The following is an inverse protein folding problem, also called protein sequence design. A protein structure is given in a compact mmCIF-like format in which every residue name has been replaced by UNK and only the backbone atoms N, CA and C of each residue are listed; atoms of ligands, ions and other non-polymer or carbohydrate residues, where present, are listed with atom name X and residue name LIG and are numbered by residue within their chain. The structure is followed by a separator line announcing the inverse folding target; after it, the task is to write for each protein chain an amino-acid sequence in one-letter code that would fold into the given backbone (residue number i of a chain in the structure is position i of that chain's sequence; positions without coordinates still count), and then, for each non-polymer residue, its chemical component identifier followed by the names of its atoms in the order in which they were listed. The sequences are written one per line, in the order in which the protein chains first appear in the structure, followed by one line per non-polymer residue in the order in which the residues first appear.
data_IF_204086559887
#
_entry.id   IF_204086559887
#
_cell.length_a   1.000
_cell.length_b   1.000
_cell.length_c   1.000
_cell.angle_alpha   90.00
_cell.angle_beta   90.00
_cell.angle_gamma   90.00
#
_symmetry.space_group_name_H-M   'P 1'
#
loop_
_entity.id
_entity.type
_entity.pdbx_description
1 polymer ?
#
# COMPACT_ATOMS: atom_id res chain seq x y z
N UNK A 1 -24.19 10.50 -16.95
CA UNK A 1 -24.70 9.89 -15.83
C UNK A 1 -23.31 9.00 -14.86
N UNK A 2 -23.37 9.35 -13.89
CA UNK A 2 -22.12 8.70 -13.49
C UNK A 2 -22.40 7.07 -13.20
N UNK A 3 -21.60 6.40 -13.55
CA UNK A 3 -21.24 4.87 -13.41
C UNK A 3 -20.13 4.39 -12.45
N UNK A 4 -20.82 3.07 -11.46
CA UNK A 4 -19.93 2.26 -11.81
C UNK A 4 -19.35 1.19 -12.83
N UNK A 5 -18.29 1.84 -13.43
CA UNK A 5 -17.60 1.11 -14.61
C UNK A 5 -16.58 0.05 -14.07
N UNK A 6 -15.89 0.36 -13.21
CA UNK A 6 -15.04 -1.27 -12.82
C UNK A 6 -15.04 -1.46 -11.50
N UNK A 7 -15.37 -3.10 -10.89
CA UNK A 7 -14.93 -3.90 -9.47
C UNK A 7 -13.42 -4.47 -9.58
N UNK A 8 -13.26 -3.76 -8.28
CA UNK A 8 -12.19 -5.31 -7.84
C UNK A 8 -11.97 -5.40 -6.15
N UNK A 9 -11.71 -6.95 -6.14
CA UNK A 9 -10.85 -7.00 -4.85
C UNK A 9 -9.53 -7.57 -4.98
N UNK A 10 -9.23 -7.65 -4.31
CA UNK A 10 -7.74 -8.03 -3.47
C UNK A 10 -7.36 -8.84 -2.76
N UNK A 11 -7.55 -10.07 -2.85
CA UNK A 11 -8.24 -10.99 -1.76
C UNK A 11 -6.60 -11.48 -1.16
N UNK A 12 -5.51 -11.07 -1.11
CA UNK A 12 -4.01 -11.49 0.11
C UNK A 12 -3.39 -9.96 -0.78
N UNK A 13 -2.88 -9.09 0.69
CA UNK A 13 -2.93 -7.82 0.76
C UNK A 13 -1.62 -7.84 -0.22
N UNK A 14 -1.44 -6.54 -1.10
CA UNK A 14 -0.18 -6.29 -1.93
C UNK A 14 -0.39 -7.45 -3.16
N UNK A 15 -0.98 -8.55 -2.99
CA UNK A 15 -0.78 -9.50 -4.54
C UNK A 15 -1.88 -8.95 -5.84
N UNK A 16 -1.75 -9.57 -6.74
CA UNK A 16 -2.63 -9.19 -7.64
C UNK A 16 -4.39 -9.51 -7.33
N UNK A 17 -4.97 -7.74 -8.39
CA UNK A 17 -6.24 -7.44 -8.12
C UNK A 17 -7.16 -8.40 -9.27
N UNK A 18 -8.50 -8.78 -9.26
CA UNK A 18 -9.01 -9.72 -9.50
C UNK A 18 -10.59 -8.58 -10.02
N UNK A 19 -10.74 -8.30 -11.40
CA UNK A 19 -11.78 -7.70 -11.70
C UNK A 19 -13.05 -8.52 -11.50
N UNK A 20 -13.84 -7.66 -11.16
CA UNK A 20 -15.35 -8.66 -10.98
C UNK A 20 -16.82 -7.68 -11.79
N UNK A 21 -17.28 -8.92 -12.04
CA UNK A 21 -19.06 -7.73 -12.34
C UNK A 21 -19.94 -7.45 -11.64
N UNK A 22 -19.99 -7.69 -10.60
CA UNK A 22 -20.38 -7.50 -9.12
C UNK A 22 -19.60 -7.98 -7.87
N UNK A 23 -20.37 -7.55 -6.64
CA UNK A 23 -19.77 -8.69 -5.54
C UNK A 23 -20.89 -7.71 -4.57
N UNK A 24 -20.77 -8.44 -3.18
CA UNK A 24 -20.93 -8.15 -1.99
C UNK A 24 -20.61 -7.30 -1.52
N UNK A 25 -20.79 -5.92 -0.78
CA UNK A 25 -20.38 -4.37 -0.36
C UNK A 25 -21.02 -4.96 0.78
N UNK A 26 -20.24 -4.86 1.85
CA UNK A 26 -20.66 -4.84 3.23
C UNK A 26 -19.52 -3.58 3.98
N UNK A 27 -20.11 -3.12 5.23
CA UNK A 27 -19.38 -2.86 6.28
C UNK A 27 -17.95 -2.54 6.31
N UNK A 28 -17.80 -3.99 6.44
CA UNK A 28 -16.07 -4.33 6.39
C UNK A 28 -15.23 -4.02 5.26
N UNK A 29 -15.77 -3.88 3.76
CA UNK A 29 -15.39 -4.16 2.42
C UNK A 29 -16.12 -5.30 2.03
N UNK A 30 -15.97 -4.89 0.09
CA UNK A 30 -16.48 -5.99 -0.40
C UNK A 30 -15.58 -7.63 -0.17
N UNK A 31 -16.86 -8.75 0.03
CA UNK A 31 -16.48 -9.94 -0.32
C UNK A 31 -15.11 -10.27 -0.58
N UNK A 32 -14.74 -11.03 0.54
CA UNK A 32 -13.08 -11.74 -0.03
C UNK A 32 -11.95 -10.57 -0.22
N UNK A 33 -12.18 -9.49 0.29
CA UNK A 33 -11.38 -8.08 -0.26
C UNK A 33 -10.34 -8.09 0.70
N UNK A 34 -9.18 -8.29 0.97
CA UNK A 34 -7.88 -7.96 1.88
C UNK A 34 -8.18 -9.16 2.66
N UNK A 35 -8.53 -10.45 2.75
CA UNK A 35 -9.19 -11.11 3.95
C UNK A 35 -7.91 -12.21 4.37
N UNK A 36 -6.68 -12.04 3.36
CA UNK A 36 -5.73 -12.78 3.40
C UNK A 36 -4.28 -11.83 3.57
N UNK A 37 -2.75 -12.01 4.07
CA UNK A 37 -1.90 -11.32 3.99
C UNK A 37 -0.60 -12.53 4.43
N UNK A 38 0.43 -11.65 3.90
CA UNK A 38 1.87 -12.65 3.94
C UNK A 38 2.44 -11.46 5.22
N UNK A 39 2.71 -12.59 6.37
CA UNK A 39 3.75 -12.00 7.52
C UNK A 39 5.00 -12.56 7.45
N UNK A 40 6.09 -11.96 8.12
CA UNK A 40 6.99 -12.70 8.87
C UNK A 40 6.35 -13.45 10.19
N UNK A 41 7.12 -14.70 10.55
CA UNK A 41 6.63 -15.47 11.76
C UNK A 41 6.09 -14.66 13.14
N UNK A 42 6.28 -13.41 13.27
CA UNK A 42 5.90 -12.94 14.50
C UNK A 42 5.11 -12.08 14.05
N UNK A 43 4.28 -12.34 12.98
CA UNK A 43 3.13 -11.42 12.79
C UNK A 43 3.22 -9.79 11.98
N UNK A 44 4.50 -9.07 11.42
CA UNK A 44 5.20 -8.43 10.90
C UNK A 44 4.66 -8.41 9.25
N UNK A 45 3.70 -7.05 9.05
CA UNK A 45 3.00 -7.22 7.33
C UNK A 45 4.56 -7.31 6.49
N UNK A 46 3.79 -8.22 5.44
CA UNK A 46 4.88 -7.76 4.41
C UNK A 46 4.25 -7.66 2.81
N UNK A 47 4.90 -6.43 2.54
CA UNK A 47 4.01 -5.97 1.40
C UNK A 47 5.00 -5.66 -0.06
N UNK A 48 4.37 -5.58 -1.13
CA UNK A 48 4.77 -4.88 -2.04
C UNK A 48 5.53 -3.59 -2.54
N UNK A 49 5.69 -3.17 -1.32
CA UNK A 49 6.60 -1.66 -1.23
C UNK A 49 7.72 -2.30 -0.95
N UNK A 50 8.30 -3.45 -0.06
CA UNK A 50 9.07 -4.18 0.33
C UNK A 50 9.37 -5.03 -1.21
N UNK A 51 8.40 -5.73 -1.76
CA UNK A 51 8.71 -6.94 -2.20
C UNK A 51 7.29 -6.39 -3.57
N UNK A 52 8.21 -5.81 -4.45
CA UNK A 52 7.16 -5.68 -5.41
C UNK A 52 6.95 -6.89 -6.07
N UNK A 53 7.58 -8.34 -6.44
CA UNK A 53 6.65 -9.12 -7.24
C UNK A 53 5.97 -9.85 -6.81
N UNK A 54 5.52 -9.49 -5.18
CA UNK A 54 3.71 -9.87 -4.60
C UNK A 54 2.78 -9.70 -6.15
N UNK A 55 2.76 -9.07 -6.69
CA UNK A 55 1.64 -8.32 -7.52
C UNK A 55 1.61 -9.20 -8.53
N UNK A 56 2.64 -10.36 -8.93
CA UNK A 56 2.59 -11.34 -9.78
C UNK A 56 1.63 -12.64 -9.32
N UNK A 57 2.34 -12.73 -8.13
CA UNK A 57 1.00 -13.80 -8.05
C UNK A 57 -0.45 -13.41 -7.63
N UNK A 58 -1.46 -14.72 -8.31
CA UNK A 58 -2.70 -14.63 -8.52
C UNK A 58 -3.41 -15.53 -7.50
N UNK A 59 -4.23 -14.94 -6.59
CA UNK A 59 -5.25 -15.62 -5.71
C UNK A 59 -6.25 -15.63 -6.48
N UNK A 60 -6.91 -17.22 -6.10
CA UNK A 60 -8.26 -17.15 -6.17
C UNK A 60 -9.35 -17.68 -5.55
N UNK A 61 -10.21 -16.69 -4.40
CA UNK A 61 -10.63 -16.87 -3.78
C UNK A 61 -11.74 -18.09 -4.04
N UNK A 62 -11.68 -19.09 -2.59
CA UNK A 62 -12.53 -20.03 -2.89
C UNK A 62 -13.65 -19.87 -1.67
N UNK A 63 -15.10 -21.22 -2.02
CA UNK A 63 -16.08 -20.56 -1.06
C UNK A 63 -15.66 -21.22 0.52
N UNK A 64 -14.38 -22.00 0.16
CA UNK A 64 -13.87 -22.72 1.36
C UNK A 64 -12.24 -22.55 2.03
N UNK A 65 -11.92 -21.66 0.95
CA UNK A 65 -10.30 -21.30 0.85
C UNK A 65 -10.23 -20.16 0.01
N UNK A 66 -8.75 -20.61 -0.32
CA UNK A 66 -7.82 -20.00 -1.24
C UNK A 66 -7.12 -20.80 -2.20
N UNK A 67 -6.97 -20.42 -3.84
CA UNK A 67 -5.94 -21.13 -4.62
C UNK A 67 -4.75 -20.14 -4.74
N UNK A 68 -3.90 -20.30 -4.88
CA UNK A 68 -2.73 -19.31 -5.34
C UNK A 68 -1.66 -19.48 -5.99
N UNK A 69 -1.66 -19.49 -7.53
CA UNK A 69 -0.33 -19.21 -8.28
C UNK A 69 0.57 -17.90 -8.32
N UNK A 70 1.82 -19.21 -7.96
CA UNK A 70 3.34 -18.05 -8.29
C UNK A 70 3.64 -17.87 -9.64
N UNK A 71 4.53 -16.78 -9.55
CA UNK A 71 4.80 -16.64 -10.82
C UNK A 71 5.33 -17.56 -11.22
N UNK A 72 6.07 -18.70 -10.95
CA UNK A 72 6.74 -19.51 -12.02
C UNK A 72 5.33 -20.77 -12.62
N UNK A 73 3.96 -20.67 -12.11
CA UNK A 73 3.47 -21.42 -12.46
C UNK A 73 2.93 -22.42 -11.52
N UNK A 74 4.01 -22.54 -10.25
CA UNK A 74 3.36 -23.79 -9.19
C UNK A 74 2.23 -22.64 -8.99
N UNK A 75 1.39 -23.92 -7.72
CA UNK A 75 0.31 -23.45 -7.34
C UNK A 75 0.08 -23.86 -5.88
N UNK A 76 -0.25 -22.75 -4.92
CA UNK A 76 -0.87 -24.15 -3.71
C UNK A 76 -2.73 -23.80 -3.15
N UNK A 77 -3.26 -24.73 -2.88
CA UNK A 77 -4.52 -24.39 -2.22
C UNK A 77 -4.42 -24.43 -1.06
N UNK A 78 -5.11 -24.00 -0.06
CA UNK A 78 -5.36 -23.74 1.17
C UNK A 78 -7.28 -23.54 1.49
N UNK A 79 -7.46 -24.54 2.13
CA UNK A 79 -9.05 -24.18 2.84
C UNK A 79 -8.96 -23.46 4.62
N UNK A 80 -10.09 -22.45 4.59
CA UNK A 80 -10.43 -22.16 6.10
C UNK A 80 -10.25 -23.00 7.56
N UNK A 81 -10.51 -24.37 6.90
CA UNK A 81 -10.11 -25.47 7.90
C UNK A 81 -8.94 -25.93 8.01
N UNK A 82 -8.04 -25.62 7.08
CA UNK A 82 -6.11 -25.75 7.43
C UNK A 82 -6.34 -24.80 8.31
N UNK A 83 -6.28 -23.61 8.60
CA UNK A 83 -5.72 -22.91 9.22
C UNK A 83 -6.09 -23.09 10.99
N UNK A 84 -4.50 -22.46 11.89
CA UNK A 84 -4.58 -23.04 12.97
C UNK A 84 -5.91 -22.26 13.67
N UNK A 85 -6.76 -23.04 14.77
CA UNK A 85 -7.76 -22.77 15.44
C UNK A 85 -7.86 -21.46 16.12
N UNK A 86 -6.24 -21.25 16.86
CA UNK A 86 -6.13 -20.61 17.17
C UNK A 86 -5.34 -19.40 16.18
N UNK A 87 -5.96 -17.61 17.14
CA UNK A 87 -5.79 -16.86 16.65
C UNK A 87 -4.30 -16.05 16.99
N UNK A 88 -3.41 -15.65 16.33
CA UNK A 88 -2.05 -15.34 16.65
C UNK A 88 -2.11 -13.52 16.02
N UNK A 89 -1.24 -13.25 17.03
CA UNK A 89 -1.05 -11.40 16.88
C UNK A 89 -0.24 -11.46 15.65
N UNK A 90 -0.86 -10.03 15.05
CA UNK A 90 0.08 -9.57 13.88
C UNK A 90 -0.59 -7.81 14.22
N UNK A 91 0.16 -7.12 12.79
CA UNK A 91 -0.06 -5.66 13.43
C UNK A 91 0.07 -5.03 11.34
N UNK A 92 -1.33 -4.23 11.22
CA UNK A 92 -1.48 -3.16 9.86
C UNK A 92 -0.66 -1.86 10.81
N UNK A 93 0.56 -1.38 10.23
CA UNK A 93 0.54 0.04 10.38
C UNK A 93 -0.04 0.58 12.11
N UNK A 94 0.44 -0.30 13.00
CA UNK A 94 0.56 0.52 14.18
C UNK A 94 -0.68 0.01 14.98
N UNK A 95 -1.86 -0.75 13.95
CA UNK A 95 -3.09 -1.17 14.93
C UNK A 95 -2.84 -3.33 14.57
N UNK A 96 -3.05 -3.34 16.08
CA UNK A 96 -3.03 -4.66 16.31
C UNK A 96 -4.20 -5.36 16.58
N UNK A 97 -4.16 -6.38 16.29
CA UNK A 97 -5.49 -7.26 15.95
C UNK A 97 -4.78 -8.78 15.61
N UNK A 98 -5.63 -9.64 15.50
CA UNK A 98 -5.20 -10.93 15.57
C UNK A 98 -5.96 -11.78 13.82
N UNK A 99 -4.93 -12.79 13.61
CA UNK A 99 -5.25 -13.52 12.52
C UNK A 99 -4.92 -15.02 12.50
N UNK A 100 -5.54 -16.18 11.76
CA UNK A 100 -5.27 -17.52 11.85
C UNK A 100 -3.58 -17.89 10.84
N UNK A 101 -3.32 -18.22 11.08
CA UNK A 101 -1.82 -19.02 10.26
C UNK A 101 -1.94 -20.22 9.52
N UNK A 102 -1.52 -20.59 8.44
CA UNK A 102 -2.09 -21.48 7.18
C UNK A 102 -0.81 -22.53 7.37
N UNK A 103 -1.39 -23.47 7.15
CA UNK A 103 -0.05 -24.60 7.65
C UNK A 103 1.44 -24.71 7.35
N UNK A 104 1.85 -25.45 7.66
CA UNK A 104 3.32 -25.59 7.36
C UNK A 104 4.23 -25.57 5.60
N UNK A 105 3.55 -26.64 5.44
CA UNK A 105 3.14 -27.11 3.84
C UNK A 105 3.09 -25.41 2.97
N UNK A 106 2.15 -24.70 3.47
CA UNK A 106 1.79 -23.65 2.30
C UNK A 106 2.52 -22.15 2.89
N UNK A 107 3.32 -22.07 4.00
CA UNK A 107 4.54 -21.47 4.72
C UNK A 107 5.67 -21.43 3.56
N UNK A 108 6.18 -22.72 3.86
CA UNK A 108 7.49 -23.23 3.45
C UNK A 108 7.21 -22.98 1.88
N UNK A 109 6.19 -23.28 1.13
CA UNK A 109 5.96 -23.11 -0.63
C UNK A 109 6.19 -21.63 -0.46
N UNK A 110 5.42 -20.67 0.29
CA UNK A 110 5.65 -18.99 0.08
C UNK A 110 7.05 -19.09 0.19
N UNK A 111 7.65 -19.39 1.16
CA UNK A 111 8.89 -19.28 2.12
C UNK A 111 10.38 -19.10 0.94
N UNK A 112 10.40 -20.06 -0.06
CA UNK A 112 10.32 -20.69 -1.31
C UNK A 112 11.01 -18.97 -2.27
N UNK A 113 9.58 -18.30 -2.45
CA UNK A 113 9.33 -17.01 -3.38
C UNK A 113 10.07 -16.08 -2.62
N UNK A 114 10.10 -16.14 -1.39
CA UNK A 114 10.27 -14.36 -0.07
C UNK A 114 12.00 -14.46 0.14
N UNK A 115 12.43 -15.67 -0.22
CA UNK A 115 14.25 -16.11 0.49
C UNK A 115 14.11 -15.73 1.76
N UNK A 116 13.20 -16.02 2.82
CA UNK A 116 12.94 -15.78 4.04
C UNK A 116 11.59 -16.54 4.59
N UNK A 117 11.55 -16.68 5.83
CA UNK A 117 10.37 -17.33 6.45
C UNK A 117 9.04 -16.62 6.64
N UNK A 118 8.04 -17.24 5.66
CA UNK A 118 6.87 -16.18 5.79
C UNK A 118 5.65 -17.11 5.98
N UNK A 119 4.59 -16.30 6.62
CA UNK A 119 3.37 -17.03 6.97
C UNK A 119 2.19 -16.40 5.45
N UNK A 120 1.46 -17.39 5.17
CA UNK A 120 0.46 -16.96 5.28
C UNK A 120 -0.91 -16.97 5.83
N UNK A 121 -1.57 -15.55 6.22
CA UNK A 121 -2.33 -15.24 7.48
C UNK A 121 -3.78 -14.95 7.01
N UNK A 122 -4.88 -15.81 7.55
CA UNK A 122 -6.57 -15.52 7.28
C UNK A 122 -6.84 -14.66 8.66
N UNK A 123 -7.78 -13.02 8.33
CA UNK A 123 -8.13 -12.88 9.26
C UNK A 123 -9.59 -13.51 10.28
N UNK A 124 -9.61 -15.07 9.87
CA UNK A 124 -10.34 -15.43 10.65
C UNK A 124 -12.14 -15.12 10.28
N UNK A 125 -12.71 -16.00 10.77
CA UNK A 125 -14.60 -15.78 10.76
C UNK A 125 -15.24 -14.76 11.62
N UNK A 126 -14.05 -13.90 12.35
CA UNK A 126 -14.75 -12.79 13.17
C UNK A 126 -13.66 -11.56 13.17
N UNK A 127 -13.92 -10.74 12.36
CA UNK A 127 -12.59 -9.34 12.24
C UNK A 127 -12.50 -8.86 13.48
N UNK A 128 -11.37 -9.09 14.04
CA UNK A 128 -10.91 -8.33 15.71
C UNK A 128 -10.44 -6.76 15.08
N UNK A 129 -9.89 -6.56 14.06
CA UNK A 129 -9.49 -5.41 13.52
C UNK A 129 -10.23 -4.27 13.04
N UNK A 130 -10.39 -2.66 13.37
CA UNK A 130 -11.51 -2.04 13.01
C UNK A 130 -10.37 -0.57 12.48
N UNK A 131 -11.08 0.02 11.84
CA UNK A 131 -10.58 1.00 11.11
C UNK A 131 -10.47 2.31 12.33
N UNK A 132 -9.60 3.04 12.22
CA UNK A 132 -9.01 4.08 13.44
C UNK A 132 -9.63 5.39 12.93
N UNK A 133 -10.04 5.77 14.31
CA UNK A 133 -11.28 6.58 14.63
C UNK A 133 -12.23 6.23 14.27
N UNK A 134 -13.14 4.89 13.51
CA UNK A 134 -14.18 4.50 13.91
C UNK A 134 -14.21 2.88 13.98
N UNK A 135 -14.80 3.00 15.74
CA UNK A 135 -14.07 1.73 16.12
C UNK A 135 -15.60 0.64 15.96
N UNK A 136 -16.45 1.24 15.39
CA UNK A 136 -17.75 0.23 15.05
C UNK A 136 -17.31 -0.61 13.66
N UNK A 137 -16.34 0.25 12.71
CA UNK A 137 -16.34 -0.85 11.55
C UNK A 137 -15.18 -1.93 11.32
N UNK A 138 -15.20 -2.76 11.10
CA UNK A 138 -14.44 -3.98 11.09
C UNK A 138 -13.62 -3.87 9.57
N UNK A 139 -12.61 -4.21 9.45
CA UNK A 139 -11.06 -3.75 8.46
C UNK A 139 -10.70 -5.48 8.47
N UNK A 140 -10.29 -5.65 7.11
CA UNK A 140 -9.54 -6.79 7.63
C UNK A 140 -7.50 -6.40 7.03
N UNK A 141 -7.17 -6.96 5.95
CA UNK A 141 -5.86 -6.34 6.11
C UNK A 141 -5.68 -5.07 4.88
N UNK A 142 -6.68 -4.81 4.71
CA UNK A 142 -6.87 -3.28 3.70
C UNK A 142 -5.76 -1.88 4.86
N UNK A 143 -5.26 -0.91 4.18
CA UNK A 143 -4.36 -0.05 4.65
C UNK A 143 -4.72 0.76 5.89
N UNK A 144 -6.17 1.45 5.48
CA UNK A 144 -7.27 1.83 6.77
C UNK A 144 -8.46 2.01 6.53
N UNK A 145 -9.08 1.61 5.32
CA UNK A 145 -10.40 1.90 5.07
C UNK A 145 -11.08 0.30 3.98
N UNK A 146 -11.98 0.14 4.33
CA UNK A 146 -13.02 -0.35 3.94
C UNK A 146 -12.76 -0.38 2.13
N UNK A 147 -12.92 0.48 1.21
CA UNK A 147 -13.28 0.96 0.40
C UNK A 147 -12.12 1.96 -0.35
N UNK A 148 -11.78 1.59 -1.91
CA UNK A 148 -10.76 2.95 -1.91
C UNK A 148 -12.08 3.55 -3.61
N UNK A 149 -12.38 4.50 -3.90
CA UNK A 149 -12.78 5.12 -5.13
C UNK A 149 -11.88 5.79 -5.35
N UNK A 150 -12.09 5.12 -7.48
CA UNK A 150 -11.17 5.97 -8.25
C UNK A 150 -12.41 6.53 -9.40
N UNK A 151 -11.87 7.82 -9.91
CA UNK A 151 -12.28 8.08 -11.45
C UNK A 151 -11.62 7.90 -12.41
N UNK A 152 -11.98 7.41 -13.74
CA UNK A 152 -11.08 7.34 -14.83
C UNK A 152 -11.33 8.66 -15.64
N UNK A 153 -11.94 9.72 -15.28
CA UNK A 153 -11.22 11.03 -16.01
C UNK A 153 -10.12 11.52 -14.89
N UNK A 154 -9.95 11.18 -14.11
CA UNK A 154 -8.48 11.65 -12.74
C UNK A 154 -7.76 10.53 -13.51
N UNK A 155 -7.99 9.65 -13.50
CA UNK A 155 -6.67 8.88 -13.76
C UNK A 155 -6.60 8.98 -15.78
N UNK A 156 -7.21 9.45 -16.43
CA UNK A 156 -7.02 9.80 -17.75
C UNK A 156 -6.35 11.32 -17.86
N UNK A 157 -6.64 12.43 -17.18
CA UNK A 157 -5.92 13.38 -16.85
C UNK A 157 -4.12 13.15 -15.80
N UNK A 158 -4.15 11.75 -14.99
CA UNK A 158 -3.05 12.20 -14.93
C UNK A 158 -2.08 11.10 -16.13
N UNK A 159 -2.46 10.21 -17.05
CA UNK A 159 -2.22 9.78 -17.99
C UNK A 159 -1.21 10.65 -19.12
N UNK A 160 -2.24 11.88 -18.79
CA UNK A 160 -1.53 13.27 -20.03
C UNK A 160 -0.46 13.45 -19.68
N UNK A 161 -0.64 13.62 -18.27
CA UNK A 161 0.59 14.37 -17.74
C UNK A 161 1.87 13.70 -17.56
N UNK A 162 1.79 12.20 -17.33
CA UNK A 162 2.84 11.57 -17.02
C UNK A 162 3.50 10.46 -18.38
N UNK A 163 4.84 10.87 -17.79
CA UNK A 163 5.78 10.19 -19.32
C UNK A 163 5.47 8.84 -19.40
N UNK A 164 5.20 8.17 -18.45
CA UNK A 164 4.88 6.92 -18.49
C UNK A 164 4.13 6.30 -18.44
N UNK A 165 3.84 5.10 -18.70
CA UNK A 165 2.24 4.22 -18.78
C UNK A 165 1.73 3.93 -17.52
N UNK A 166 0.37 4.53 -17.19
CA UNK A 166 -0.20 4.30 -16.03
C UNK A 166 -1.48 3.65 -16.21
N UNK A 167 -1.64 2.60 -15.66
CA UNK A 167 -2.97 1.88 -15.20
C UNK A 167 -3.41 2.14 -13.89
N UNK A 168 -5.11 1.70 -13.89
CA UNK A 168 -5.47 1.48 -12.68
C UNK A 168 -5.14 0.76 -11.33
N UNK A 169 -5.14 0.20 -11.90
CA UNK A 169 -4.39 -1.21 -10.96
C UNK A 169 -3.23 -0.81 -9.67
N UNK A 170 -2.50 -0.27 -10.69
CA UNK A 170 -1.09 0.77 -9.32
C UNK A 170 -2.07 1.08 -8.34
N UNK A 171 -3.27 1.89 -8.49
CA UNK A 171 -3.72 2.73 -7.50
C UNK A 171 -4.58 1.34 -6.38
N UNK A 172 -4.74 0.12 -6.64
CA UNK A 172 -5.75 -0.55 -6.06
C UNK A 172 -7.24 -0.18 -5.53
N UNK A 173 -8.07 0.26 -6.71
CA UNK A 173 -8.74 0.94 -6.26
C UNK A 173 -9.79 -0.71 -5.85
N UNK A 174 -11.30 -0.27 -5.46
CA UNK A 174 -12.17 -1.28 -4.80
C UNK A 174 -13.22 -1.11 -6.15
N UNK A 175 -13.67 0.39 -6.32
CA UNK A 175 -14.63 0.83 -7.12
C UNK A 175 -14.17 2.11 -8.18
N UNK A 176 -14.20 1.50 -9.30
CA UNK A 176 -13.78 2.74 -10.61
C UNK A 176 -15.46 3.43 -10.98
N UNK A 177 -15.48 4.86 -11.06
CA UNK A 177 -16.52 5.33 -11.55
C UNK A 177 -16.03 5.88 -12.89
N UNK A 178 -17.24 5.94 -13.82
CA UNK A 178 -16.99 6.87 -15.01
C UNK A 178 -17.99 7.65 -15.02
N UNK A 179 -18.30 9.05 -16.25
CA UNK A 179 -19.17 9.35 -16.34
C UNK A 179 -19.55 11.29 -15.49
N UNK A 180 -18.27 11.59 -14.60
CA UNK A 180 -17.75 12.65 -13.63
C UNK A 180 -16.54 12.72 -14.39
N UNK A 181 -16.24 14.38 -14.30
CA UNK A 181 -15.29 14.92 -14.73
C UNK A 181 -13.69 14.67 -13.96
N UNK A 182 -12.84 15.07 -14.47
CA UNK A 182 -11.71 14.34 -13.61
C UNK A 182 -11.67 15.37 -12.45
N UNK A 183 -11.30 14.75 -11.10
CA UNK A 183 -10.81 15.21 -9.43
C UNK A 183 -12.47 15.52 -9.32
N UNK A 184 -13.53 15.33 -9.59
CA UNK A 184 -14.41 15.90 -8.89
C UNK A 184 -15.24 14.90 -7.80
N UNK A 185 -14.53 13.83 -7.96
CA UNK A 185 -14.40 12.87 -6.18
C UNK A 185 -13.95 13.85 -5.59
N UNK A 186 -12.91 14.36 -5.26
CA UNK A 186 -12.68 14.96 -4.36
C UNK A 186 -13.85 16.00 -3.50
N UNK A 187 -14.89 16.65 -4.22
CA UNK A 187 -16.01 16.85 -3.43
C UNK A 187 -16.89 16.43 -3.23
N UNK A 188 -17.07 14.77 -2.89
CA UNK A 188 -17.87 13.76 -2.94
C UNK A 188 -17.72 13.64 -1.10
N UNK A 189 -19.48 13.71 -0.29
CA UNK A 189 -19.00 13.59 0.89
C UNK A 189 -19.75 11.80 1.07
N UNK A 190 -20.60 12.01 0.42
CA UNK A 190 -21.52 11.06 0.41
C UNK A 190 -21.90 10.79 -0.96
N UNK A 191 -22.25 8.97 -1.52
CA UNK A 191 -22.46 8.53 -2.05
C UNK A 191 -23.76 7.44 -2.29
N UNK A 192 -24.10 7.13 -3.25
CA UNK A 192 -24.38 5.81 -3.16
C UNK A 192 -24.54 5.10 -4.68
N UNK A 193 -24.23 3.66 -4.55
CA UNK A 193 -24.05 3.22 -5.63
C UNK A 193 -25.02 2.25 -5.65
N UNK A 194 -26.05 2.01 -6.51
CA UNK A 194 -27.20 0.69 -6.26
C UNK A 194 -27.70 1.16 -5.28
N UNK A 195 -27.84 0.39 -3.84
CA UNK A 195 -28.77 0.16 -3.11
C UNK A 195 -27.94 0.95 -1.71
N UNK A 196 -26.42 0.56 -1.88
CA UNK A 196 -25.29 0.51 -0.94
C UNK A 196 -25.08 2.27 -1.16
N UNK A 197 -24.52 2.66 0.40
CA UNK A 197 -24.34 4.35 0.84
C UNK A 197 -23.40 4.49 0.96
N UNK A 198 -22.27 5.01 0.91
CA UNK A 198 -20.98 5.48 1.29
C UNK A 198 -20.49 6.61 1.75
N UNK A 199 -20.05 6.61 2.54
CA UNK A 199 -19.20 8.25 3.13
C UNK A 199 -17.74 8.14 3.18
N UNK A 200 -17.76 9.33 2.43
CA UNK A 200 -16.25 9.93 1.92
C UNK A 200 -15.67 9.89 3.08
N UNK A 201 -14.70 9.36 3.41
CA UNK A 201 -13.82 9.38 4.60
C UNK A 201 -12.74 10.76 4.80
N UNK A 202 -11.75 10.03 3.53
CA UNK A 202 -10.60 10.77 3.22
C UNK A 202 -10.11 10.77 1.90
N UNK A 203 -9.29 11.89 1.11
CA UNK A 203 -8.15 11.08 -0.08
C UNK A 203 -7.46 10.53 0.70
N UNK A 204 -6.74 9.76 -0.56
CA UNK A 204 -5.96 8.84 -0.35
C UNK A 204 -4.81 8.95 -1.00
N UNK A 205 -3.76 9.24 0.20
CA UNK A 205 -2.57 9.44 0.08
C UNK A 205 -1.67 8.31 -0.24
N UNK A 206 -0.78 8.61 -1.06
CA UNK A 206 0.05 7.56 -2.61
C UNK A 206 1.09 7.36 -1.79
N UNK A 207 1.53 6.25 -1.96
CA UNK A 207 2.92 5.51 -1.37
C UNK A 207 3.58 5.03 -2.66
N UNK A 208 4.76 4.41 -2.76
CA UNK A 208 5.79 3.89 -3.64
C UNK A 208 5.16 2.88 -4.54
N UNK A 209 4.30 1.79 -4.02
CA UNK A 209 3.58 0.79 -3.93
C UNK A 209 2.65 1.22 -5.75
N UNK A 210 2.39 2.65 -5.92
CA UNK A 210 1.35 3.23 -7.13
C UNK A 210 2.46 3.16 -8.34
N UNK A 211 3.86 2.93 -8.02
CA UNK A 211 5.32 2.88 -9.04
C UNK A 211 5.30 1.29 -9.86
N UNK A 212 4.73 0.71 -8.42
CA UNK A 212 5.12 -0.86 -9.13
C UNK A 212 3.90 -1.01 -10.25
N UNK A 213 4.86 -1.96 -11.39
CA UNK A 213 4.00 -2.49 -12.60
C UNK A 213 3.61 -3.54 -12.21
N UNK A 214 2.21 -4.09 -12.21
CA UNK A 214 0.89 -5.22 -12.03
C UNK A 214 1.57 -6.40 -12.50
N UNK A 215 2.01 -6.22 -14.28
CA UNK A 215 2.67 -7.29 -15.20
C UNK A 215 3.57 -7.69 -14.42
N UNK A 216 4.98 -6.46 -14.20
CA UNK A 216 6.65 -7.16 -14.42
C UNK A 216 6.77 -7.43 -12.85
N UNK A 217 6.05 -6.51 -11.79
CA UNK A 217 6.54 -6.62 -9.94
C UNK A 217 7.54 -5.88 -9.92
N UNK A 218 7.70 -4.22 -10.65
CA UNK A 218 9.05 -3.79 -10.83
C UNK A 218 8.50 -2.49 -10.51
N UNK A 219 9.61 -1.66 -9.36
CA UNK A 219 9.32 -0.17 -9.11
C UNK A 219 9.92 0.20 -10.29
N UNK A 220 8.52 1.67 -11.12
CA UNK A 220 9.79 2.51 -11.68
C UNK A 220 10.61 3.11 -11.87
N UNK A 221 11.68 3.10 -12.67
CA UNK A 221 13.28 3.78 -12.55
C UNK A 221 12.78 4.99 -11.80
N UNK A 222 12.40 5.78 -12.47
CA UNK A 222 11.71 7.36 -12.12
C UNK A 222 10.83 7.78 -10.68
N UNK A 223 10.42 6.97 -10.46
CA UNK A 223 9.24 6.84 -9.77
C UNK A 223 8.02 7.09 -9.96
N UNK A 224 7.66 6.77 -11.20
CA UNK A 224 6.31 7.31 -11.62
C UNK A 224 5.56 5.93 -11.48
N UNK A 225 4.03 6.43 -11.33
CA UNK A 225 3.64 8.11 -11.51
C UNK A 225 3.65 9.06 -10.31
N UNK A 226 3.54 7.99 -9.05
CA UNK A 226 3.85 9.08 -8.26
C UNK A 226 4.40 10.49 -7.89
N UNK A 227 6.16 10.66 -8.93
CA UNK A 227 6.50 11.42 -9.22
C UNK A 227 5.97 12.80 -9.83
N UNK A 228 4.67 11.90 -10.80
CA UNK A 228 3.93 13.06 -11.63
C UNK A 228 2.64 13.42 -10.59
N UNK A 229 2.11 12.52 -9.82
CA UNK A 229 1.52 13.11 -8.95
C UNK A 229 1.78 14.26 -7.93
N UNK A 230 2.82 14.26 -7.48
CA UNK A 230 3.69 14.99 -6.32
C UNK A 230 3.64 16.58 -6.97
N UNK A 231 3.82 17.14 -8.87
CA UNK A 231 3.87 18.18 -9.32
C UNK A 231 2.42 18.65 -8.92
N UNK A 232 1.17 18.26 -8.81
CA UNK A 232 0.10 18.94 -8.86
C UNK A 232 -0.89 17.99 -7.68
N UNK A 233 -0.96 16.95 -7.00
CA UNK A 233 -1.66 16.24 -6.23
C UNK A 233 -1.17 16.82 -4.56
N UNK A 234 0.13 17.40 -4.60
CA UNK A 234 0.11 17.60 -3.57
C UNK A 234 -0.86 18.47 -2.37
N UNK A 235 -0.89 17.80 -1.35
CA UNK A 235 -1.62 18.72 -0.44
C UNK A 235 -1.78 19.77 0.21
N UNK A 236 -1.74 20.92 0.57
CA UNK A 236 -1.64 21.92 0.72
C UNK A 236 -1.59 22.40 2.57
N UNK A 237 -2.56 21.56 2.52
CA UNK A 237 -2.55 21.17 4.62
C UNK A 237 -1.72 20.37 5.11
N UNK A 238 -1.04 19.17 4.61
CA UNK A 238 -0.37 18.09 4.83
C UNK A 238 0.71 17.64 4.22
N UNK A 239 0.81 17.84 2.50
CA UNK A 239 1.70 17.68 2.16
C UNK A 239 1.25 16.22 1.92
N UNK A 240 0.37 15.50 1.74
CA UNK A 240 0.39 14.19 1.23
C UNK A 240 -0.40 14.23 -0.27
N UNK A 241 0.62 13.11 -1.09
CA UNK A 241 0.25 13.21 -2.67
C UNK A 241 -1.24 12.30 -2.84
N UNK A 242 -2.13 13.07 -3.43
CA UNK A 242 -3.44 11.81 -3.03
C UNK A 242 -3.96 11.88 -4.68
N UNK A 243 -4.63 10.36 -4.47
CA UNK A 243 -5.14 9.52 -5.73
C UNK A 243 -6.70 8.86 -5.24
N UNK A 244 -7.57 9.21 -5.69
CA UNK A 244 -8.97 8.82 -5.26
C UNK A 244 -9.30 8.67 -3.91
N UNK A 245 -10.39 7.98 -3.24
CA UNK A 245 -11.41 8.48 -2.48
C UNK A 245 -11.61 7.40 -1.49
N UNK A 246 -11.15 7.43 0.16
CA UNK A 246 -11.53 5.99 0.96
C UNK A 246 -12.61 6.29 1.54
N UNK A 247 -13.49 5.10 1.62
CA UNK A 247 -15.02 4.81 1.84
C UNK A 247 -15.67 4.19 2.66
N UNK A 248 -16.09 3.81 3.55
CA UNK A 248 -16.80 3.30 4.58
C UNK A 248 -17.93 3.14 4.08
N UNK A 249 -18.83 2.08 3.85
CA UNK A 249 -20.20 1.83 3.79
C UNK A 249 -21.17 1.50 4.86
N UNK A 250 -22.44 2.49 4.51
CA UNK A 250 -23.52 2.31 6.14
C UNK A 250 -24.29 1.16 6.33
N UNK A 251 -24.59 0.77 4.75
CA UNK A 251 -25.04 -0.35 5.00
C UNK A 251 -24.19 -1.83 4.37
N UNK A 252 -25.30 -2.77 3.62
CA UNK A 252 -24.63 -3.90 2.96
C UNK A 252 -25.65 -4.07 1.85
N UNK A 253 -25.38 -4.61 0.63
CA UNK A 253 -25.70 -4.75 -1.03
C UNK A 253 -25.17 -5.58 -1.60
N UNK A 254 -25.44 -5.70 -3.16
CA UNK A 254 -24.78 -6.46 -4.19
C UNK A 254 -25.13 -4.99 -5.17
N UNK A 255 -23.71 -4.59 -5.23
CA UNK A 255 -22.95 -4.34 -6.36
C UNK A 255 -23.02 -4.44 -7.38
N UNK A 256 -23.30 -3.68 -8.83
CA UNK A 256 -22.82 -4.43 -10.18
C UNK A 256 -22.20 -3.23 -11.26
N UNK A 257 -21.33 -3.30 -11.75
CA UNK A 257 -21.10 -2.78 -13.07
C UNK A 257 -21.68 -2.21 -13.79
N UNK A 258 -21.93 -1.24 -13.87
CA UNK A 258 -23.03 -0.26 -14.98
C UNK A 258 -23.71 0.20 -13.82
N UNK A 259 -24.01 0.10 -12.36
CA UNK A 259 -24.94 0.50 -11.57
C UNK A 259 -24.59 1.99 -11.49
N UNK A 260 -25.38 3.11 -11.44
CA UNK A 260 -25.51 4.40 -10.93
C UNK A 260 -25.09 4.55 -9.82
N UNK A 261 -24.04 5.64 -10.47
CA UNK A 261 -23.91 6.34 -8.71
C UNK A 261 -24.44 7.99 -8.87
N UNK A 262 -25.22 8.23 -7.33
CA UNK A 262 -25.57 8.84 -7.19
C UNK A 262 -24.77 9.69 -5.97
N UNK A 263 -24.82 11.10 -6.43
CA UNK A 263 -24.13 11.78 -5.32
C UNK A 263 -24.81 12.86 -3.98
N UNK A 264 -24.81 11.74 -2.83
CA UNK A 264 -26.18 12.53 -1.93
C UNK A 264 -25.63 13.32 -1.00
N UNK A 265 -24.09 14.05 -1.29
CA UNK A 265 -24.16 15.43 -0.59
C UNK A 265 -22.54 15.60 -1.08
N UNK A 266 -21.91 17.23 -0.91
CA UNK A 266 -20.69 17.35 -1.48
C UNK A 266 -20.23 18.09 -0.14
N UNK A 267 -19.07 18.29 0.06
CA UNK A 267 -18.14 18.91 0.14
C UNK A 267 -16.58 19.85 -0.01
N UNK A 268 -16.09 20.77 0.29
CA UNK A 268 -15.10 21.67 -0.63
C UNK A 268 -14.16 20.73 -0.57
N UNK A 269 -13.53 20.63 -1.38
CA UNK A 269 -12.27 19.90 -2.07
C UNK A 269 -10.99 20.43 -1.26
N UNK A 270 -10.47 19.19 -1.33
CA UNK A 270 -8.95 19.73 -0.31
C UNK A 270 -8.06 20.61 -1.77
N UNK A 271 -7.45 21.42 -1.42
CA UNK A 271 -6.63 22.47 -2.07
C UNK A 271 -5.28 21.38 -2.25
N UNK A 272 -4.69 21.20 -3.68
CA UNK A 272 -4.04 20.71 -4.08
C UNK A 272 -2.45 21.82 -4.66
N UNK A 273 -1.55 21.65 -4.30
CA UNK A 273 -1.00 22.60 -5.26
C UNK A 273 0.85 21.49 -5.52
N UNK A 274 1.41 21.92 -6.90
CA UNK A 274 2.61 21.89 -6.86
C UNK A 274 3.91 22.39 -5.31
N UNK A 275 4.25 21.31 -5.40
CA UNK A 275 5.45 21.53 -3.86
C UNK A 275 6.68 21.66 -5.11
N UNK A 276 7.36 22.63 -4.62
CA UNK A 276 8.61 22.78 -5.55
C UNK A 276 9.03 21.59 -5.68
N UNK A 277 9.53 20.79 -6.96
CA UNK A 277 9.61 19.20 -7.01
C UNK A 277 10.70 19.64 -6.28
N UNK A 278 10.74 18.27 -5.55
CA UNK A 278 12.26 18.12 -4.76
C UNK A 278 12.38 17.07 -5.66
N UNK A 279 13.28 17.63 -6.72
CA UNK A 279 13.93 17.00 -7.59
C UNK A 279 14.63 15.69 -7.46
N UNK A 280 13.90 14.40 -7.58
CA UNK A 280 14.80 13.48 -7.70
C UNK A 280 16.27 13.55 -7.70
N UNK A 281 17.14 13.77 -6.88
CA UNK A 281 19.16 13.48 -7.18
C UNK A 281 19.21 12.39 -7.46
N UNK A 282 20.04 12.50 -8.71
CA UNK A 282 20.43 11.70 -9.09
C UNK A 282 21.62 10.79 -8.09
N UNK A 283 21.39 9.65 -7.84
CA UNK A 283 22.46 9.32 -6.94
C UNK A 283 23.93 9.08 -7.24
N UNK A 284 24.89 9.92 -6.95
CA UNK A 284 26.18 9.34 -7.21
C UNK A 284 26.90 8.40 -7.33
N UNK A 285 27.20 7.86 -9.05
CA UNK A 285 26.92 6.69 -8.62
C UNK A 285 28.49 6.57 -8.16
N UNK A 286 28.68 5.73 -7.22
CA UNK A 286 29.79 5.35 -6.52
C UNK A 286 30.24 3.96 -7.05
N UNK A 287 31.46 3.50 -6.82
CA UNK A 287 31.34 1.84 -6.80
C UNK A 287 31.27 1.20 -5.61
N UNK A 288 30.55 0.25 -5.91
CA UNK A 288 30.16 -0.70 -4.63
C UNK A 288 31.39 -1.01 -3.80
N UNK A 289 30.85 -0.40 -2.16
CA UNK A 289 31.83 -0.56 -0.90
C UNK A 289 30.90 -0.82 -0.22
N UNK A 290 31.23 -1.79 0.86
CA UNK A 290 30.89 -1.92 2.09
C UNK A 290 30.99 -0.55 3.34
N UNK A 291 30.01 -0.51 4.05
CA UNK A 291 30.18 0.77 5.20
C UNK A 291 29.75 0.01 6.56
N UNK A 292 30.57 0.38 7.45
CA UNK A 292 30.38 0.24 8.46
C UNK A 292 28.62 1.41 9.16
N UNK A 293 27.51 0.45 9.82
CA UNK A 293 26.43 1.28 10.13
C UNK A 293 26.49 0.83 11.65
N UNK A 294 26.29 2.20 12.43
CA UNK A 294 25.88 2.22 13.99
C UNK A 294 24.94 2.64 14.05
N UNK A 295 24.16 1.82 14.75
CA UNK A 295 22.27 1.79 15.38
C UNK A 295 22.31 1.68 16.89
N UNK A 296 22.89 2.93 17.29
CA UNK A 296 22.57 2.39 18.96
C UNK A 296 22.84 1.88 19.79
N UNK A 297 24.76 1.76 19.00
CA UNK A 297 25.42 0.75 19.74
C UNK A 297 25.26 -0.70 18.97
N UNK A 298 24.98 -0.83 18.29
CA UNK A 298 24.25 -2.39 17.51
C UNK A 298 25.28 -1.77 15.98
N UNK A 299 26.73 -2.40 15.83
CA UNK A 299 27.47 -1.96 14.62
C UNK A 299 27.01 -3.15 13.21
N UNK A 300 26.78 -2.80 12.49
CA UNK A 300 27.17 -4.48 11.59
C UNK A 300 27.60 -3.75 9.60
N UNK A 301 27.71 -4.65 8.49
CA UNK A 301 27.86 -4.35 7.39
C UNK A 301 27.42 -3.74 6.51
N UNK A 302 26.87 -2.72 6.26
CA UNK A 302 26.29 -2.00 5.24
C UNK A 302 26.79 -1.99 3.83
N UNK A 303 26.21 -1.13 2.81
CA UNK A 303 26.90 -0.95 1.67
C UNK A 303 26.25 0.63 0.95
N UNK A 304 26.96 1.14 0.55
CA UNK A 304 26.43 2.21 -0.54
C UNK A 304 25.49 2.64 -1.66
N UNK A 305 24.87 1.03 -1.84
CA UNK A 305 23.95 0.88 -3.19
C UNK A 305 22.62 0.47 -2.70
N UNK A 306 21.73 0.45 -1.22
CA UNK A 306 20.57 0.43 -0.68
C UNK A 306 20.53 1.44 0.41
N UNK A 307 19.06 1.75 0.21
CA UNK A 307 18.62 2.49 1.08
C UNK A 307 18.42 2.26 2.72
N UNK A 308 18.84 2.99 3.65
CA UNK A 308 19.16 2.88 4.71
C UNK A 308 18.23 1.97 5.67
N UNK A 309 17.25 2.35 5.24
CA UNK A 309 15.68 1.80 5.88
C UNK A 309 15.44 0.29 5.64
N UNK A 310 16.13 -0.23 4.14
CA UNK A 310 16.26 -1.83 4.20
C UNK A 310 17.37 -2.16 4.60
N UNK A 311 18.58 -1.89 4.93
CA UNK A 311 19.79 -2.02 5.26
C UNK A 311 19.25 -2.12 6.89
N UNK A 312 18.85 -1.67 7.50
CA UNK A 312 18.01 -1.80 9.37
C UNK A 312 17.37 -3.08 9.85
N UNK A 313 16.21 -2.62 8.22
CA UNK A 313 14.94 -3.80 8.80
C UNK A 313 16.36 -5.39 8.29
N UNK A 314 17.29 -5.49 7.48
CA UNK A 314 17.75 -6.88 7.26
C UNK A 314 18.36 -7.12 8.32
N UNK A 315 18.77 -6.14 9.67
CA UNK A 315 19.14 -6.45 10.47
C UNK A 315 18.00 -6.75 11.89
N UNK A 316 17.40 -6.88 11.58
CA UNK A 316 16.19 -6.56 12.52
C UNK A 316 15.46 -5.44 13.46
N UNK A 317 15.81 -4.63 12.85
CA UNK A 317 16.35 -3.04 13.14
C UNK A 317 14.76 -2.82 12.50
N UNK A 318 13.92 -1.96 13.38
CA UNK A 318 12.49 -1.79 13.14
C UNK A 318 12.35 -0.03 13.00
N UNK A 319 12.20 0.72 12.01
CA UNK A 319 12.34 2.02 12.09
C UNK A 319 10.67 2.21 11.24
N UNK A 320 9.84 3.07 12.02
CA UNK A 320 8.39 3.41 11.42
C UNK A 320 8.09 3.95 9.98
N UNK A 321 7.34 3.26 9.59
CA UNK A 321 7.30 3.77 7.87
C UNK A 321 6.26 3.92 7.34
N UNK A 322 6.02 4.53 6.19
CA UNK A 322 4.38 4.49 5.51
C UNK A 322 4.76 4.40 3.64
N UNK A 323 5.06 5.16 3.34
CA UNK A 323 5.09 5.57 2.48
C UNK A 323 6.32 4.86 0.91
N UNK A 324 7.82 4.73 1.74
CA UNK A 324 9.16 4.12 1.39
C UNK A 324 9.46 5.47 -0.04
N UNK A 325 9.17 6.09 -0.22
CA UNK A 325 9.11 7.18 -1.00
C UNK A 325 9.75 8.64 -0.71
N UNK A 326 9.82 8.76 0.70
CA UNK A 326 10.63 9.80 1.27
C UNK A 326 9.90 11.18 1.54
N UNK A 327 8.37 10.95 1.28
CA UNK A 327 7.61 11.92 1.22
C UNK A 327 6.82 11.66 2.73
N UNK A 328 6.49 10.90 3.57
CA UNK A 328 5.27 10.90 4.63
C UNK A 328 5.77 11.42 6.14
N UNK A 329 7.54 11.15 5.77
CA UNK A 329 8.53 11.68 6.73
C UNK A 329 8.35 10.74 7.98
N UNK A 330 7.71 9.56 7.79
CA UNK A 330 7.38 8.24 9.05
C UNK A 330 8.79 8.03 9.20
N UNK A 331 9.41 7.78 8.42
CA UNK A 331 10.98 6.78 8.63
C UNK A 331 11.84 7.39 9.10
N UNK A 332 11.31 8.68 9.85
CA UNK A 332 12.23 9.90 9.97
C UNK A 332 13.49 9.63 11.43
N UNK A 333 14.87 9.32 10.93
CA UNK A 333 15.87 8.94 11.88
C UNK A 333 17.07 10.09 12.48
N UNK A 334 17.61 10.32 13.34
CA UNK A 334 18.28 11.09 13.17
C UNK A 334 20.29 10.60 12.81
N UNK A 335 20.80 11.31 12.35
CA UNK A 335 22.05 11.15 12.18
C UNK A 335 23.38 11.67 12.86
N UNK A 336 23.85 10.96 13.71
CA UNK A 336 24.93 11.45 14.56
C UNK A 336 25.77 11.72 13.93
N UNK A 337 26.60 10.50 13.01
CA UNK A 337 27.84 10.89 12.37
C UNK A 337 28.03 10.32 11.10
N UNK A 338 28.28 10.61 9.80
CA UNK A 338 28.83 10.26 8.88
C UNK A 338 27.69 10.93 7.45
N UNK A 339 28.24 10.56 6.91
CA UNK A 339 27.72 11.11 5.57
C UNK A 339 26.37 9.84 4.21
N UNK A 340 25.44 10.49 4.37
CA UNK A 340 24.21 9.69 3.34
C UNK A 340 24.10 10.55 2.09
N UNK A 341 24.06 9.92 0.71
CA UNK A 341 22.90 9.90 -0.22
C UNK A 341 21.90 10.37 -0.36
N UNK A 342 21.24 11.54 -0.47
CA UNK A 342 19.86 11.43 -0.21
C UNK A 342 19.32 11.25 -1.86
N UNK A 343 18.14 10.31 -2.21
CA UNK A 343 17.36 10.30 -3.17
C UNK A 343 16.12 11.32 -3.47
N UNK A 344 16.09 12.15 -2.47
CA UNK A 344 15.23 13.25 -2.44
C UNK A 344 15.88 14.51 -1.84
N UNK A 345 15.68 15.96 -1.91
CA UNK A 345 16.53 16.83 -0.93
C UNK A 345 15.51 17.05 0.10
N UNK A 346 14.25 16.55 0.20
CA UNK A 346 13.71 17.07 1.58
C UNK A 346 13.73 15.21 2.35
N UNK A 347 14.95 14.73 2.13
CA UNK A 347 14.94 13.40 2.86
C UNK A 347 16.41 14.21 3.87
N UNK A 348 16.75 14.94 3.84
CA UNK A 348 17.40 15.59 4.67
C UNK A 348 16.59 16.71 5.53
N UNK A 349 16.88 16.91 6.62
CA UNK A 349 16.44 18.18 7.56
C UNK A 349 17.51 19.08 8.47
N UNK A 350 17.37 19.79 8.02
CA UNK A 350 18.84 21.21 8.78
C UNK A 350 18.81 20.67 9.83
N UNK A 351 17.92 19.57 11.06
CA UNK A 351 18.25 19.35 12.31
C UNK A 351 19.04 18.15 12.48
N UNK A 352 20.03 17.92 11.36
CA UNK A 352 20.21 16.47 11.34
C UNK A 352 19.79 14.93 11.28
N UNK A 353 18.64 15.48 11.52
CA UNK A 353 17.16 14.43 10.87
C UNK A 353 17.83 13.58 9.31
N UNK A 354 17.04 12.76 9.44
CA UNK A 354 16.90 12.04 7.49
C UNK A 354 15.59 11.20 7.59
N UNK A 355 15.35 10.90 6.30
CA UNK A 355 14.47 9.59 6.02
C UNK A 355 15.32 8.55 5.58
N UNK A 356 15.30 7.75 6.75
CA UNK A 356 16.12 6.82 6.08
C UNK A 356 15.49 5.74 5.06
N UNK A 357 14.39 5.84 4.94
CA UNK A 357 13.77 4.85 3.55
C UNK A 357 14.02 5.92 2.25
N UNK A 358 14.90 7.23 2.02
CA UNK A 358 15.03 7.73 0.96
C UNK A 358 16.76 8.42 0.91
N UNK A 359 17.49 8.30 1.71
CA UNK A 359 18.98 7.94 2.20
C UNK A 359 19.67 6.53 1.87
N UNK A 360 20.76 6.57 1.10
CA UNK A 360 22.08 5.59 1.04
C UNK A 360 23.38 5.91 1.94
N UNK A 361 23.71 5.26 2.24
CA UNK A 361 25.28 5.51 3.24
C UNK A 361 26.17 5.68 2.02
N UNK A 362 27.36 6.70 2.70
CA UNK A 362 28.00 7.05 1.59
C UNK A 362 29.23 6.95 2.25
N UNK A 363 29.11 7.33 3.82
CA UNK A 363 30.58 6.81 4.40
C UNK A 363 30.09 5.79 5.64
N UNK A 364 31.13 4.95 6.79
CA UNK A 364 30.15 4.96 7.96
C UNK A 364 29.20 5.96 8.60
N UNK A 365 28.17 5.38 9.52
CA UNK A 365 27.33 6.02 9.75
C UNK A 365 27.14 5.67 11.27
N UNK A 366 26.87 6.59 12.32
CA UNK A 366 26.46 6.76 13.60
C UNK A 366 24.65 7.15 13.45
N UNK A 367 23.91 5.90 13.68
CA UNK A 367 22.31 6.67 14.06
C UNK A 367 21.64 6.41 14.86
N UNK A 368 20.37 7.50 15.48
CA UNK A 368 19.54 6.48 16.09
C UNK A 368 18.24 7.04 16.15
N UNK A 369 17.43 6.85 16.51
CA UNK A 369 15.57 7.12 16.60
C UNK A 369 15.65 8.37 16.49
#
# INVERSE_FOLDING_TARGET
MATLSRLFIHPVKSMRGIGLTHALADISGLAFDRIFMITEPDGTFITARQFPQMVRFTPSPLHDGLHLTAPDGSSALVRFTDFTPQDAPTEVWGNHFTARVAPTAINQWLSGFFSRDVQLRWVGPQLTRRVKRHNAVPLGFADGYPYLLTNEASLRDLQQRCPAGVQMEQFRPNLVVSGVAAWEEDSWKVLRIGDVIFDVVKPCSRCIFTTVSPEKGQKHPSGEPLATLQAFRTAQDNGDVDFGQNLIARNSGVIRVGDEVEILATAPAKAYGATTVDNSVTPDKHPDASVTIDWQGQTFCGNNQQVLLEQLENQGIRIPYSCRAGICGCCRIRLLEGEVSPLKKSAMGDDGTILSCSCVPKTALRLEN
#
